data_IF_634989749121
#
_entry.id   IF_634989749121
#
_cell.length_a   1.000
_cell.length_b   1.000
_cell.length_c   1.000
_cell.angle_alpha   90.00
_cell.angle_beta   90.00
_cell.angle_gamma   90.00
#
_symmetry.space_group_name_H-M   'P 1'
#
loop_
_entity.id
_entity.type
_entity.pdbx_description
1 polymer ?
#
# COMPACT_ATOMS: atom_id res chain seq x y z
N UNK A 1 8.54 0.06 0.53
CA UNK A 1 6.97 -0.38 1.03
C UNK A 1 6.86 -1.33 1.88
N UNK A 2 7.20 -1.64 2.69
CA UNK A 2 7.28 -2.75 3.93
C UNK A 2 5.96 -3.37 4.19
N UNK A 3 6.25 -5.02 4.33
CA UNK A 3 4.95 -5.80 4.26
C UNK A 3 4.64 -5.96 5.97
N UNK A 4 3.41 -5.41 5.99
CA UNK A 4 2.74 -5.57 7.56
C UNK A 4 3.00 -6.63 8.10
N UNK A 5 3.20 -7.28 7.64
CA UNK A 5 3.17 -8.91 8.18
C UNK A 5 4.61 -9.63 8.67
N UNK A 6 5.61 -9.50 7.57
CA UNK A 6 7.15 -10.12 7.75
C UNK A 6 7.74 -8.51 7.68
N UNK A 7 7.49 -7.85 7.86
CA UNK A 7 8.10 -6.34 8.35
C UNK A 7 9.64 -6.21 7.13
N UNK A 8 9.69 -7.18 5.86
CA UNK A 8 10.31 -6.92 5.04
C UNK A 8 10.15 -5.85 4.21
N UNK A 9 11.15 -5.96 3.52
CA UNK A 9 10.45 -4.81 1.85
C UNK A 9 10.47 -5.52 0.85
N UNK A 10 9.03 -4.81 0.10
CA UNK A 10 8.20 -5.10 -0.73
C UNK A 10 8.80 -5.14 -2.37
N UNK A 11 9.12 -5.50 -3.03
CA UNK A 11 9.20 -5.39 -4.80
C UNK A 11 8.06 -4.90 -5.31
N UNK A 12 8.73 -4.11 -6.08
CA UNK A 12 7.50 -3.56 -7.02
C UNK A 12 7.98 -4.78 -8.34
N UNK A 13 6.38 -4.57 -8.70
CA UNK A 13 5.84 -5.57 -10.07
C UNK A 13 6.22 -4.25 -11.20
N UNK A 14 7.12 -4.25 -12.01
CA UNK A 14 6.79 -3.04 -12.76
C UNK A 14 6.32 -3.18 -14.20
N UNK A 15 5.15 -4.47 -14.14
CA UNK A 15 4.51 -5.03 -15.87
C UNK A 15 2.91 -4.76 -15.09
N UNK A 16 2.52 -3.29 -14.93
CA UNK A 16 1.60 -3.33 -14.52
C UNK A 16 0.65 -2.41 -15.98
N UNK A 17 -0.21 -2.86 -16.16
CA UNK A 17 -0.64 -2.32 -17.39
C UNK A 17 -1.56 -1.45 -16.99
N UNK A 18 -2.06 -1.23 -15.64
CA UNK A 18 -2.73 -0.40 -15.07
C UNK A 18 -1.81 0.79 -14.43
N UNK A 19 -2.58 2.09 -13.72
CA UNK A 19 -2.41 3.18 -13.59
C UNK A 19 -2.21 2.73 -11.82
N UNK A 20 -1.47 1.67 -11.43
CA UNK A 20 -1.35 1.48 -10.14
C UNK A 20 -0.38 0.39 -10.20
N UNK A 21 0.85 0.67 -9.37
CA UNK A 21 2.10 0.27 -8.98
C UNK A 21 1.45 -1.08 -7.90
N UNK A 22 2.08 -2.11 -8.06
CA UNK A 22 1.90 -3.37 -7.24
C UNK A 22 3.13 -4.20 -6.87
N UNK A 23 3.05 -4.45 -5.62
CA UNK A 23 4.03 -4.47 -4.84
C UNK A 23 3.64 -5.85 -4.32
N UNK A 24 4.84 -6.84 -4.10
CA UNK A 24 4.74 -8.29 -3.68
C UNK A 24 5.67 -8.19 -2.61
N UNK A 25 5.42 -8.98 -1.54
CA UNK A 25 6.16 -9.06 -0.50
C UNK A 25 7.29 -10.80 -0.64
N UNK A 26 8.16 -10.94 -0.38
CA UNK A 26 9.03 -12.05 -1.15
C UNK A 26 9.01 -13.24 -0.18
N UNK A 27 8.65 -12.82 1.17
CA UNK A 27 8.85 -14.20 2.37
C UNK A 27 7.57 -14.44 2.26
N UNK A 28 6.12 -13.86 1.99
CA UNK A 28 5.37 -14.48 2.05
C UNK A 28 4.10 -13.97 0.69
N UNK A 29 4.51 -13.84 0.12
CA UNK A 29 3.51 -13.89 -1.04
C UNK A 29 2.46 -12.91 -1.62
N UNK A 30 2.24 -11.91 -0.46
CA UNK A 30 1.51 -10.52 -0.03
C UNK A 30 1.58 -9.63 -1.31
N UNK A 31 0.62 -9.26 -1.87
CA UNK A 31 0.27 -8.56 -2.65
C UNK A 31 -0.28 -7.00 -1.75
N UNK A 32 -0.15 -5.94 -2.55
CA UNK A 32 -0.11 -4.49 -2.13
C UNK A 32 -0.05 -3.62 -3.37
N UNK A 33 -1.05 -2.93 -3.67
CA UNK A 33 -1.36 -2.21 -4.59
C UNK A 33 -1.32 -0.68 -4.10
N UNK A 34 -0.56 0.22 -5.13
CA UNK A 34 -0.34 2.04 -4.84
C UNK A 34 -1.03 2.31 -6.32
N UNK A 35 -2.20 3.33 -5.93
CA UNK A 35 -2.03 4.56 -7.07
C UNK A 35 -0.85 5.37 -7.63
N UNK A 36 -1.00 5.83 -8.69
CA UNK A 36 0.07 6.21 -9.09
C UNK A 36 -0.68 7.35 -9.80
N UNK A 37 -0.92 8.48 -8.33
CA UNK A 37 -1.55 9.70 -8.95
C UNK A 37 -2.88 9.54 -7.93
N UNK A 38 -3.16 10.48 -7.51
CA UNK A 38 -2.86 12.12 -7.66
C UNK A 38 -2.80 12.27 -5.80
N UNK A 39 -2.09 13.77 -5.74
CA UNK A 39 -2.00 14.50 -4.46
C UNK A 39 -3.31 14.24 -4.14
N UNK A 40 -3.76 13.90 -2.91
CA UNK A 40 -4.95 13.70 -2.30
C UNK A 40 -6.10 12.85 -1.99
N UNK A 41 -5.48 11.90 -1.29
CA UNK A 41 -6.75 11.05 -0.67
C UNK A 41 -5.98 10.63 0.74
N UNK A 42 -6.19 11.92 1.65
CA UNK A 42 -6.44 11.35 3.25
C UNK A 42 -6.02 9.77 3.94
N UNK A 43 -5.24 9.21 4.43
CA UNK A 43 -5.85 8.21 5.12
C UNK A 43 -7.29 8.25 5.73
N UNK A 44 -8.27 7.84 5.26
CA UNK A 44 -9.69 6.61 5.72
C UNK A 44 -9.34 5.78 6.98
N UNK A 45 -8.69 7.27 7.99
CA UNK A 45 -8.74 5.87 9.46
C UNK A 45 -8.50 6.98 10.66
N UNK A 46 -8.70 8.13 10.98
CA UNK A 46 -8.66 9.14 12.11
C UNK A 46 -10.33 9.86 12.23
N UNK A 47 -11.11 8.87 12.40
CA UNK A 47 -12.38 8.82 12.99
C UNK A 47 -12.61 8.04 14.90
N UNK A 48 -11.88 8.59 15.54
CA UNK A 48 -11.92 8.47 17.10
C UNK A 48 -10.96 9.73 17.48
N UNK A 49 -11.66 10.51 17.74
CA UNK A 49 -12.08 11.38 18.70
C UNK A 49 -12.51 12.64 18.59
N UNK A 50 -14.07 12.66 19.21
CA UNK A 50 -14.87 14.27 20.02
C UNK A 50 -16.36 13.15 20.28
N UNK A 51 -16.59 12.97 20.78
CA UNK A 51 -17.92 13.24 22.41
C UNK A 51 -17.32 13.39 23.28
N UNK A 52 -17.62 14.34 23.84
CA UNK A 52 -17.47 15.38 24.68
C UNK A 52 -18.67 16.20 25.02
#
# INVERSE_FOLDING_TARGET
MLCPRCKVGMREERRSFHKKRKWICPKCGRTRMQAVGTKGSGSFRDRRKAVD
#
